data_IF_580572010222
#
_entry.id   IF_580572010222
#
_cell.length_a   1.000
_cell.length_b   1.000
_cell.length_c   1.000
_cell.angle_alpha   90.00
_cell.angle_beta   90.00
_cell.angle_gamma   90.00
#
_symmetry.space_group_name_H-M   'P 1'
#
loop_
_entity.id
_entity.type
_entity.pdbx_description
1 polymer ?
#
# COMPACT_ATOMS: atom_id res chain seq x y z
N UNK A 1 -4.14 -37.96 -74.88
CA UNK A 1 -3.99 -38.45 -73.40
C UNK A 1 -3.54 -37.48 -72.63
N UNK A 2 -4.16 -37.51 -71.38
CA UNK A 2 -4.33 -36.59 -70.97
C UNK A 2 -3.35 -36.55 -69.31
N UNK A 3 -2.55 -35.77 -69.26
CA UNK A 3 -1.64 -35.59 -67.75
C UNK A 3 -2.07 -34.34 -66.89
N UNK A 4 -2.46 -34.21 -66.01
CA UNK A 4 -3.36 -32.99 -65.33
C UNK A 4 -2.02 -32.86 -64.33
N UNK A 5 -1.67 -32.09 -64.21
CA UNK A 5 -0.32 -31.07 -62.97
C UNK A 5 -1.11 -30.88 -62.04
N UNK A 6 -1.06 -31.38 -60.69
CA UNK A 6 -1.92 -31.59 -59.41
C UNK A 6 -0.47 -30.46 -58.68
N UNK A 7 -0.55 -29.77 -58.99
CA UNK A 7 0.12 -28.56 -58.17
C UNK A 7 -0.36 -28.38 -56.30
N UNK A 8 0.04 -29.17 -55.57
CA UNK A 8 -0.10 -29.09 -53.86
C UNK A 8 1.14 -27.79 -53.83
N UNK A 9 0.11 -26.65 -53.86
CA UNK A 9 0.06 -25.55 -52.52
C UNK A 9 0.16 -26.18 -51.09
N UNK A 10 1.46 -26.36 -50.24
CA UNK A 10 2.04 -26.12 -48.96
C UNK A 10 1.77 -25.05 -48.38
N UNK A 11 0.43 -24.77 -47.91
CA UNK A 11 -0.52 -23.60 -47.20
C UNK A 11 0.52 -23.42 -45.88
N UNK A 12 1.58 -22.61 -46.28
CA UNK A 12 2.38 -21.71 -45.08
C UNK A 12 1.25 -21.67 -44.14
N UNK A 13 1.16 -22.78 -42.72
CA UNK A 13 0.13 -22.05 -42.31
C UNK A 13 1.10 -20.72 -41.40
N UNK A 14 0.77 -19.79 -41.55
CA UNK A 14 0.94 -18.39 -41.07
C UNK A 14 1.21 -18.64 -39.09
N UNK A 15 2.17 -18.85 -38.75
CA UNK A 15 2.31 -18.90 -37.23
C UNK A 15 1.71 -17.28 -36.55
N UNK A 16 0.47 -17.28 -36.54
CA UNK A 16 -0.11 -16.38 -35.90
C UNK A 16 0.62 -16.21 -34.21
N UNK A 17 0.93 -14.87 -33.65
CA UNK A 17 2.22 -14.53 -33.17
C UNK A 17 1.06 -15.24 -31.07
N UNK A 18 0.54 -16.02 -31.21
CA UNK A 18 -0.34 -15.98 -30.07
C UNK A 18 0.58 -15.99 -29.09
N UNK A 19 1.57 -16.89 -28.83
CA UNK A 19 2.47 -16.60 -27.77
C UNK A 19 2.59 -15.07 -27.13
N UNK A 20 2.93 -14.10 -28.31
CA UNK A 20 2.93 -12.74 -27.31
C UNK A 20 1.54 -12.04 -27.56
N UNK A 21 0.49 -12.80 -27.73
CA UNK A 21 -0.99 -12.37 -27.63
C UNK A 21 -1.08 -12.73 -25.74
N UNK A 22 -0.66 -14.28 -25.88
CA UNK A 22 -0.73 -14.34 -24.00
C UNK A 22 -0.15 -13.71 -22.92
N UNK A 23 1.15 -13.22 -23.25
CA UNK A 23 2.54 -12.50 -22.70
C UNK A 23 1.86 -11.36 -22.60
N UNK A 24 1.30 -10.67 -23.52
CA UNK A 24 0.50 -9.75 -22.90
C UNK A 24 -0.72 -9.01 -22.35
N UNK A 25 -1.93 -10.34 -22.67
CA UNK A 25 -2.40 -10.62 -22.03
C UNK A 25 -2.20 -10.63 -20.30
N UNK A 26 -1.13 -11.43 -19.93
CA UNK A 26 -0.55 -11.91 -18.64
C UNK A 26 -0.04 -10.75 -18.17
N UNK A 27 0.74 -9.93 -19.05
CA UNK A 27 1.52 -8.47 -18.57
C UNK A 27 0.48 -7.24 -18.44
N UNK A 28 -0.38 -7.37 -18.77
CA UNK A 28 -1.81 -6.26 -18.69
C UNK A 28 -2.60 -6.49 -17.73
N UNK A 29 -3.04 -8.11 -17.54
CA UNK A 29 -3.52 -9.01 -16.21
C UNK A 29 -2.79 -8.08 -14.74
N UNK A 30 -1.12 -8.58 -14.88
CA UNK A 30 -0.36 -8.56 -14.11
C UNK A 30 -0.64 -6.81 -13.28
N UNK A 31 -0.58 -5.94 -13.67
CA UNK A 31 -0.21 -4.88 -13.97
C UNK A 31 -1.64 -4.14 -13.53
N UNK A 32 -2.64 -4.50 -13.81
CA UNK A 32 -4.12 -4.40 -13.59
C UNK A 32 -4.32 -4.47 -12.07
N UNK A 33 -4.00 -6.07 -11.69
CA UNK A 33 -3.63 -6.07 -10.36
C UNK A 33 -2.84 -5.52 -9.35
N UNK A 34 -1.71 -5.32 -9.50
CA UNK A 34 -0.88 -4.72 -8.86
C UNK A 34 -1.50 -3.25 -8.85
N UNK A 35 -2.03 -2.60 -9.69
CA UNK A 35 -2.77 -1.03 -9.73
C UNK A 35 -3.89 -1.24 -8.59
N UNK A 36 -4.82 -1.88 -8.79
CA UNK A 36 -5.83 -2.53 -7.98
C UNK A 36 -5.77 -2.63 -6.70
N UNK A 37 -4.36 -3.31 -6.23
CA UNK A 37 -4.22 -3.65 -5.00
C UNK A 37 -3.16 -2.38 -4.20
N UNK A 38 -2.82 -1.56 -5.18
CA UNK A 38 -1.89 -0.38 -4.84
C UNK A 38 -3.13 0.72 -4.54
N UNK A 39 -3.17 0.53 -2.55
CA UNK A 39 -4.01 1.10 -1.53
C UNK A 39 -3.31 2.26 -1.18
N UNK A 40 -2.15 2.95 -1.77
CA UNK A 40 -1.63 4.09 -1.65
C UNK A 40 -2.43 5.21 -2.00
N UNK A 41 -3.50 5.37 -1.46
CA UNK A 41 -4.42 6.58 -1.77
C UNK A 41 -3.20 7.69 -0.54
N UNK A 42 -2.58 8.97 -1.23
CA UNK A 42 -2.25 9.36 -0.62
C UNK A 42 -3.74 10.69 -0.89
N UNK A 43 -4.55 10.48 0.39
CA UNK A 43 -5.41 10.54 0.54
C UNK A 43 -5.71 12.60 0.76
N UNK A 44 -6.09 12.94 -0.64
CA UNK A 44 -5.87 13.90 -1.10
C UNK A 44 -6.07 15.57 0.17
N UNK A 45 -6.30 15.20 1.22
CA UNK A 45 -6.04 16.07 2.27
C UNK A 45 -4.66 16.20 3.12
N UNK A 46 -4.63 17.29 3.58
CA UNK A 46 -3.43 17.37 4.64
C UNK A 46 -3.10 16.57 6.39
N UNK A 47 -2.64 15.90 6.39
CA UNK A 47 -2.89 15.20 7.58
C UNK A 47 -2.53 16.00 9.36
N UNK A 48 -3.18 16.51 9.93
CA UNK A 48 -3.22 16.91 11.23
C UNK A 48 -3.14 16.36 12.29
N UNK A 49 -2.41 16.36 13.56
CA UNK A 49 -2.55 16.07 14.65
C UNK A 49 -2.76 16.95 15.99
N UNK A 50 -3.70 16.27 16.63
CA UNK A 50 -4.25 16.69 18.02
C UNK A 50 -4.05 16.06 19.64
N UNK A 51 -3.15 15.93 20.48
CA UNK A 51 -3.14 15.72 21.40
C UNK A 51 -4.12 15.94 22.89
N UNK A 52 -4.74 15.04 23.65
CA UNK A 52 -5.25 15.79 24.39
C UNK A 52 -4.59 16.63 25.45
N UNK A 53 -3.69 15.66 25.89
CA UNK A 53 -2.63 15.91 26.38
C UNK A 53 -1.19 16.38 26.22
N UNK A 54 -0.33 17.70 26.77
CA UNK A 54 1.28 17.14 26.20
C UNK A 54 2.38 16.92 27.79
N UNK A 55 1.55 17.63 29.12
CA UNK A 55 2.52 17.40 30.26
C UNK A 55 1.34 16.67 30.92
N UNK A 56 1.86 15.20 31.47
CA UNK A 56 1.28 14.88 32.55
C UNK A 56 2.35 14.72 33.68
N UNK A 57 1.81 15.28 35.08
CA UNK A 57 1.88 15.57 36.02
C UNK A 57 1.48 14.68 37.89
N UNK A 58 1.58 13.99 37.95
CA UNK A 58 0.91 13.17 39.20
C UNK A 58 1.52 13.88 40.59
N UNK A 59 2.60 14.84 40.37
CA UNK A 59 2.69 15.62 41.82
C UNK A 59 3.55 14.23 42.38
N UNK A 60 3.16 15.10 43.82
CA UNK A 60 4.30 13.41 45.07
C UNK A 60 3.52 11.99 44.54
N UNK A 61 4.25 11.44 43.82
CA UNK A 61 4.10 9.61 44.26
C UNK A 61 4.95 9.06 45.15
N UNK A 62 4.09 8.26 45.82
CA UNK A 62 4.47 7.35 46.91
C UNK A 62 5.51 6.31 45.94
N UNK A 63 6.77 6.04 47.12
CA UNK A 63 7.14 5.05 46.49
C UNK A 63 6.86 3.66 45.92
N UNK A 64 7.52 3.00 45.25
CA UNK A 64 6.84 1.73 44.33
C UNK A 64 5.43 1.75 44.01
N UNK A 65 4.55 2.66 43.93
CA UNK A 65 3.67 3.11 43.52
C UNK A 65 3.27 3.60 41.60
N UNK A 66 2.70 2.51 40.94
CA UNK A 66 2.98 2.48 39.37
C UNK A 66 1.83 3.78 39.22
N UNK A 67 2.01 4.55 38.07
CA UNK A 67 0.57 5.42 37.65
C UNK A 67 0.81 4.85 36.49
N UNK A 68 -0.55 5.08 35.50
CA UNK A 68 -0.83 4.60 34.22
C UNK A 68 -1.69 5.90 33.68
N UNK A 69 -1.13 6.27 32.46
CA UNK A 69 -2.09 7.13 31.45
C UNK A 69 -2.59 7.00 30.41
N UNK A 70 -3.36 7.23 29.90
CA UNK A 70 -3.61 7.09 28.56
C UNK A 70 -3.58 8.21 27.23
N UNK A 71 -3.15 8.96 26.41
CA UNK A 71 -3.36 9.82 25.67
C UNK A 71 -4.00 10.00 24.79
N UNK A 72 -5.08 10.73 24.29
CA UNK A 72 -6.00 10.40 23.20
C UNK A 72 -5.67 10.95 21.89
N UNK A 73 -4.96 10.52 21.14
CA UNK A 73 -4.44 10.85 19.89
C UNK A 73 -5.48 11.16 18.79
N UNK A 74 -6.21 12.27 18.04
CA UNK A 74 -6.90 12.65 17.41
C UNK A 74 -6.44 13.01 15.52
N UNK A 75 -6.86 12.34 14.68
CA UNK A 75 -6.51 13.26 13.63
C UNK A 75 -7.39 14.39 13.26
N UNK A 76 -7.16 15.50 13.08
CA UNK A 76 -7.89 16.67 13.02
C UNK A 76 -7.88 17.46 11.85
N UNK A 77 -7.24 16.47 10.58
CA UNK A 77 -7.19 17.06 9.64
C UNK A 77 -8.32 15.96 8.68
N UNK A 78 -7.72 16.13 7.32
CA UNK A 78 -8.73 15.81 6.16
C UNK A 78 -8.09 14.76 5.24
N UNK A 79 -6.68 14.68 5.65
CA UNK A 79 -5.63 13.29 4.96
C UNK A 79 -5.63 11.93 5.94
N UNK A 80 -5.25 11.31 5.51
CA UNK A 80 -5.19 9.79 6.20
C UNK A 80 -3.39 10.22 7.01
N UNK A 81 -3.97 10.48 8.64
CA UNK A 81 -2.98 10.31 9.10
C UNK A 81 -1.65 9.01 9.85
N UNK A 82 -0.59 8.96 9.71
CA UNK A 82 0.31 7.60 9.68
C UNK A 82 0.69 7.85 10.68
N UNK A 83 1.63 7.42 11.55
CA UNK A 83 2.56 7.06 12.58
C UNK A 83 4.08 6.32 11.48
N UNK A 84 4.96 7.22 11.72
CA UNK A 84 6.41 6.79 10.69
C UNK A 84 7.37 6.19 11.66
N UNK A 85 6.98 6.49 13.51
CA UNK A 85 8.11 5.60 14.03
C UNK A 85 7.06 5.69 15.33
N UNK A 86 7.17 4.41 16.42
CA UNK A 86 6.76 4.72 17.59
C UNK A 86 6.61 5.40 18.08
N UNK A 87 5.97 6.28 18.72
CA UNK A 87 4.90 7.17 19.81
C UNK A 87 5.89 7.18 21.05
N UNK A 88 6.63 7.96 21.09
CA UNK A 88 7.68 8.14 22.58
C UNK A 88 6.99 9.30 23.39
N UNK A 89 7.23 9.23 24.87
CA UNK A 89 7.15 10.06 25.76
C UNK A 89 8.43 10.54 26.43
N UNK A 90 8.81 11.54 26.74
CA UNK A 90 9.55 11.97 27.14
C UNK A 90 9.52 12.36 29.26
N UNK A 91 10.59 11.62 29.55
CA UNK A 91 10.45 12.01 31.35
C UNK A 91 11.13 13.71 31.50
N UNK A 92 10.59 14.92 31.64
CA UNK A 92 11.12 16.11 32.07
C UNK A 92 11.77 16.48 33.36
N UNK A 93 10.73 15.71 34.49
CA UNK A 93 11.34 15.38 36.18
C UNK A 93 10.93 14.36 36.66
N UNK A 94 11.60 13.49 37.52
CA UNK A 94 11.59 12.37 37.90
C UNK A 94 12.37 11.70 37.67
N UNK A 95 12.65 10.24 38.54
CA UNK A 95 13.47 9.06 38.23
C UNK A 95 12.07 7.81 37.61
#
# INVERSE_FOLDING_TARGET
>A
MSKKNKKYQKQRKKNFPWLFVALGGILLAAAAFFFANQGGGNGGGTPSIAVDQQLIDYGDVKFNVEKTFAIKVTNTGDGTLRFKEDPYVEVVEGC
#
